data_IF_581358828529
#
_entry.id   IF_581358828529
#
_cell.length_a   1.000
_cell.length_b   1.000
_cell.length_c   1.000
_cell.angle_alpha   90.00
_cell.angle_beta   90.00
_cell.angle_gamma   90.00
#
_symmetry.space_group_name_H-M   'P 1'
#
loop_
_entity.id
_entity.type
_entity.pdbx_description
1 polymer ?
#
# COMPACT_ATOMS: atom_id res chain seq x y z
N UNK A 1 31.02 -41.67 16.80
CA UNK A 1 30.21 -40.68 17.76
C UNK A 1 29.19 -40.01 17.62
N UNK A 2 28.12 -40.21 18.15
CA UNK A 2 26.53 -39.80 17.93
C UNK A 2 26.78 -38.15 18.99
N UNK A 3 26.61 -37.56 17.79
CA UNK A 3 25.84 -36.16 18.32
C UNK A 3 24.00 -36.13 19.14
N UNK A 4 24.40 -35.79 20.59
CA UNK A 4 22.93 -35.36 21.33
C UNK A 4 22.56 -34.23 20.78
N UNK A 5 21.38 -34.03 20.23
CA UNK A 5 20.81 -33.10 20.38
C UNK A 5 20.63 -32.56 21.52
N UNK A 6 20.44 -31.63 22.48
CA UNK A 6 20.32 -30.85 23.58
C UNK A 6 18.97 -30.59 23.34
N UNK A 7 17.83 -31.03 23.74
CA UNK A 7 16.27 -30.32 23.66
C UNK A 7 16.36 -29.15 24.30
N UNK A 8 15.85 -28.03 23.63
CA UNK A 8 15.64 -26.57 24.26
C UNK A 8 15.10 -26.56 25.57
N UNK A 9 15.44 -26.56 26.84
CA UNK A 9 14.93 -26.82 28.25
C UNK A 9 14.50 -25.02 28.24
N UNK A 10 13.38 -25.00 28.98
CA UNK A 10 12.85 -23.68 29.71
C UNK A 10 12.20 -22.73 29.19
N UNK A 11 10.81 -23.07 29.20
CA UNK A 11 9.97 -21.62 29.73
C UNK A 11 10.61 -21.01 30.74
N UNK A 12 11.16 -19.72 30.41
CA UNK A 12 11.65 -18.77 31.59
C UNK A 12 10.46 -17.79 31.95
N UNK A 13 10.12 -17.94 33.26
CA UNK A 13 9.50 -17.44 34.02
C UNK A 13 9.34 -16.19 33.98
N UNK A 14 9.19 -15.05 33.69
CA UNK A 14 9.61 -13.47 34.23
C UNK A 14 10.06 -12.57 33.18
N UNK A 15 9.69 -12.81 32.13
CA UNK A 15 9.64 -11.81 31.09
C UNK A 15 8.79 -10.58 30.71
N UNK A 16 8.41 -9.46 31.47
CA UNK A 16 8.12 -8.46 31.88
C UNK A 16 7.82 -7.83 30.14
N UNK A 17 6.44 -7.90 29.57
CA UNK A 17 6.20 -7.74 28.54
C UNK A 17 6.75 -6.27 27.97
N UNK A 18 7.60 -6.37 27.66
CA UNK A 18 8.33 -5.11 27.11
C UNK A 18 7.85 -4.57 25.49
N UNK A 19 7.44 -3.40 26.29
CA UNK A 19 6.52 -3.17 24.70
C UNK A 19 7.22 -3.01 23.56
N UNK A 20 6.80 -3.50 22.43
CA UNK A 20 7.39 -3.41 21.37
C UNK A 20 8.22 -2.51 20.99
N UNK A 21 8.10 -0.82 21.23
CA UNK A 21 8.56 0.43 21.13
C UNK A 21 9.56 0.19 21.77
N UNK A 22 10.47 -0.52 22.67
CA UNK A 22 12.11 -0.58 23.19
C UNK A 22 12.93 -0.86 22.10
N UNK A 23 12.53 -1.85 21.59
CA UNK A 23 13.16 -1.86 19.67
C UNK A 23 14.04 -0.46 19.41
N UNK A 24 12.95 0.47 18.97
CA UNK A 24 13.23 1.82 18.92
C UNK A 24 15.13 2.10 19.69
N UNK A 25 14.50 2.25 21.03
CA UNK A 25 15.35 2.71 21.37
C UNK A 25 16.60 1.81 21.58
N UNK A 26 16.53 0.40 21.61
CA UNK A 26 17.96 -0.45 21.44
C UNK A 26 18.48 -0.27 20.25
N UNK A 27 18.11 -0.68 18.95
CA UNK A 27 19.07 -0.62 17.74
C UNK A 27 18.65 0.90 17.03
N UNK A 28 19.47 1.61 17.09
CA UNK A 28 19.65 2.74 16.55
C UNK A 28 19.07 2.92 14.43
N UNK A 29 19.81 1.77 14.27
CA UNK A 29 20.19 1.64 12.80
C UNK A 29 18.25 1.33 12.41
N UNK A 30 17.72 0.50 13.30
CA UNK A 30 16.15 0.18 12.71
C UNK A 30 15.35 1.42 13.28
N UNK A 31 15.56 2.09 14.32
CA UNK A 31 14.98 3.54 14.53
C UNK A 31 15.24 4.39 13.16
N UNK A 32 16.52 4.17 12.22
CA UNK A 32 16.32 5.41 11.47
C UNK A 32 15.90 5.12 10.54
N UNK A 33 15.80 3.66 9.92
CA UNK A 33 14.49 2.66 9.07
C UNK A 33 13.07 2.92 9.32
N UNK A 34 13.02 2.78 10.56
CA UNK A 34 11.49 3.20 10.47
C UNK A 34 11.06 4.54 10.35
N UNK A 35 11.67 5.49 11.25
CA UNK A 35 11.50 7.08 10.87
C UNK A 35 11.08 7.13 9.26
N UNK A 36 12.37 7.04 8.86
CA UNK A 36 12.51 6.96 6.93
C UNK A 36 11.00 6.58 6.91
N UNK A 37 10.91 5.02 7.20
CA UNK A 37 9.51 4.43 6.75
C UNK A 37 8.22 5.33 6.33
N UNK A 38 7.90 6.29 7.41
CA UNK A 38 6.89 7.21 8.27
C UNK A 38 6.88 8.44 6.87
N UNK A 39 8.15 9.25 6.67
CA UNK A 39 8.10 9.95 5.65
C UNK A 39 7.96 9.33 4.16
N UNK A 40 8.67 8.19 4.12
CA UNK A 40 8.36 7.63 2.55
C UNK A 40 7.33 7.10 2.42
N UNK A 41 6.39 6.53 3.44
CA UNK A 41 4.95 7.23 3.54
C UNK A 41 3.79 7.66 3.25
N UNK A 42 4.17 8.48 4.02
CA UNK A 42 3.52 9.73 3.84
C UNK A 42 3.41 10.68 2.53
N UNK A 43 4.88 10.84 2.05
CA UNK A 43 5.47 11.26 0.56
C UNK A 43 4.28 10.89 -0.59
N UNK A 44 4.60 9.59 -0.54
CA UNK A 44 3.56 8.70 -1.20
C UNK A 44 2.14 9.09 -1.35
N UNK A 45 1.61 9.09 -0.30
CA UNK A 45 0.23 9.67 0.01
C UNK A 45 -0.20 11.00 -0.20
N UNK A 46 0.49 11.48 0.30
CA UNK A 46 0.48 13.01 0.00
C UNK A 46 0.51 12.97 -1.81
N UNK A 47 1.15 12.65 -2.46
CA UNK A 47 1.67 12.71 -4.06
C UNK A 47 0.96 11.92 -4.46
N UNK A 48 -0.08 10.53 -4.08
CA UNK A 48 -1.06 10.02 -4.85
C UNK A 48 -2.34 10.88 -4.74
N UNK A 49 -2.75 11.26 -3.77
CA UNK A 49 -3.55 12.43 -3.90
C UNK A 49 -3.40 13.67 -4.44
N UNK A 50 -2.69 14.84 -3.80
CA UNK A 50 -2.06 15.74 -4.73
C UNK A 50 -2.53 15.44 -6.54
N UNK A 51 -1.16 14.57 -6.71
CA UNK A 51 -1.94 14.35 -8.58
C UNK A 51 -3.32 14.11 -8.87
N UNK A 52 -3.85 13.03 -8.40
CA UNK A 52 -5.02 12.41 -8.53
C UNK A 52 -6.28 13.81 -8.85
N UNK A 53 -5.85 15.20 -7.37
CA UNK A 53 -6.64 16.23 -7.58
C UNK A 53 -6.18 17.12 -8.60
N UNK A 54 -4.45 17.26 -9.16
CA UNK A 54 -4.41 18.56 -9.44
C UNK A 54 -4.43 17.73 -11.17
N UNK A 55 -4.77 16.57 -11.75
CA UNK A 55 -5.00 15.79 -13.06
C UNK A 55 -6.39 16.44 -13.20
N UNK A 56 -7.41 16.06 -11.88
CA UNK A 56 -8.97 16.54 -12.05
C UNK A 56 -9.41 18.09 -12.60
N UNK A 57 -8.12 19.12 -12.01
CA UNK A 57 -8.36 20.72 -12.06
C UNK A 57 -8.31 20.39 -13.48
N UNK A 58 -6.67 19.77 -14.05
CA UNK A 58 -6.18 20.08 -15.35
C UNK A 58 -6.88 19.57 -16.54
N UNK A 59 -7.73 19.06 -16.50
CA UNK A 59 -8.51 18.21 -17.20
C UNK A 59 -10.02 18.43 -17.45
N UNK A 60 -10.56 19.48 -16.40
CA UNK A 60 -11.65 20.03 -15.83
C UNK A 60 -12.71 18.92 -15.92
N UNK A 61 -12.02 17.84 -14.91
CA UNK A 61 -13.29 16.93 -14.16
C UNK A 61 -13.14 15.48 -15.18
N UNK A 62 -12.28 14.98 -15.83
CA UNK A 62 -11.99 14.00 -16.66
C UNK A 62 -11.35 13.07 -15.52
N UNK A 63 -12.55 12.43 -15.60
CA UNK A 63 -12.54 10.56 -14.40
C UNK A 63 -11.41 9.88 -15.15
N UNK A 64 -11.23 9.72 -16.11
CA UNK A 64 -10.54 8.90 -16.89
C UNK A 64 -9.02 9.35 -16.88
N UNK A 65 -8.62 10.13 -17.10
CA UNK A 65 -7.44 10.69 -17.13
C UNK A 65 -6.91 10.85 -15.45
N UNK A 66 -7.49 11.41 -14.62
CA UNK A 66 -7.54 11.44 -13.38
C UNK A 66 -6.97 10.28 -12.26
N UNK A 67 -7.78 8.75 -12.43
CA UNK A 67 -7.65 7.50 -12.01
C UNK A 67 -6.37 6.99 -12.68
N UNK A 68 -6.31 7.29 -14.42
CA UNK A 68 -5.07 6.55 -14.67
C UNK A 68 -3.94 7.30 -14.44
N UNK A 69 -3.82 8.37 -14.06
CA UNK A 69 -2.50 8.87 -13.62
C UNK A 69 -2.02 8.54 -12.81
N UNK A 70 -3.14 8.21 -11.25
CA UNK A 70 -2.17 7.20 -10.49
C UNK A 70 -2.68 5.82 -10.27
N UNK A 71 -3.20 5.33 -11.50
CA UNK A 71 -2.97 3.84 -11.56
C UNK A 71 -1.44 3.87 -11.85
N UNK A 72 -1.24 4.41 -12.94
CA UNK A 72 0.49 4.23 -13.87
C UNK A 72 1.27 4.19 -12.91
N UNK A 73 1.11 4.83 -11.82
CA UNK A 73 1.95 4.86 -10.22
C UNK A 73 2.59 3.37 -10.39
N UNK A 74 1.68 2.09 -10.27
CA UNK A 74 1.94 0.65 -9.86
C UNK A 74 2.09 -0.23 -11.03
N UNK A 75 2.15 0.26 -12.48
CA UNK A 75 2.75 -0.31 -13.67
C UNK A 75 3.78 -0.74 -13.44
N UNK A 76 4.71 0.27 -13.05
CA UNK A 76 6.31 -0.42 -13.20
C UNK A 76 6.97 -1.50 -12.21
N UNK A 77 5.87 -1.85 -11.47
CA UNK A 77 6.04 -2.93 -10.41
C UNK A 77 6.13 -4.20 -11.16
N UNK A 78 4.94 -4.22 -12.29
CA UNK A 78 5.27 -5.65 -13.03
C UNK A 78 6.17 -6.19 -13.91
N UNK A 79 7.06 -4.59 -14.50
CA UNK A 79 8.34 -5.04 -15.12
C UNK A 79 9.52 -5.08 -14.23
N UNK A 80 9.28 -4.09 -13.16
CA UNK A 80 11.00 -3.64 -12.66
C UNK A 80 10.80 -4.82 -11.00
N UNK A 81 9.48 -5.17 -10.91
CA UNK A 81 9.51 -5.92 -9.44
C UNK A 81 10.36 -7.27 -9.11
N UNK A 82 10.23 -8.54 -10.57
CA UNK A 82 11.33 -9.12 -10.52
C UNK A 82 12.64 -8.59 -10.72
N UNK A 83 13.25 -7.67 -11.06
CA UNK A 83 14.91 -7.28 -11.24
C UNK A 83 14.92 -6.76 -9.84
N UNK A 84 13.90 -5.71 -9.11
CA UNK A 84 14.14 -4.89 -8.05
C UNK A 84 15.12 -5.92 -6.70
N UNK A 85 14.69 -6.86 -6.97
CA UNK A 85 14.94 -7.96 -5.88
C UNK A 85 16.85 -8.29 -5.97
N UNK A 86 17.12 -8.42 -7.21
CA UNK A 86 18.64 -8.96 -7.84
C UNK A 86 19.08 -7.67 -7.94
N UNK A 87 18.74 -6.53 -8.05
CA UNK A 87 19.48 -5.15 -7.73
C UNK A 87 19.79 -5.08 -6.35
N UNK A 88 18.78 -5.02 -5.05
CA UNK A 88 19.01 -5.17 -3.70
C UNK A 88 19.94 -6.30 -3.31
N UNK A 89 20.18 -7.42 -4.06
CA UNK A 89 21.30 -8.18 -3.36
C UNK A 89 22.83 -7.61 -4.04
N UNK A 90 22.80 -7.24 -5.43
CA UNK A 90 23.82 -6.80 -5.68
C UNK A 90 24.17 -5.48 -5.26
N UNK A 91 23.60 -4.56 -4.73
CA UNK A 91 24.04 -3.10 -4.20
C UNK A 91 23.79 -2.72 -2.94
N UNK A 92 24.61 -2.38 -2.57
CA UNK A 92 24.58 -1.20 -0.92
C UNK A 92 22.70 -0.68 -1.23
N UNK A 93 22.05 -1.42 0.02
CA UNK A 93 20.67 -1.45 -0.17
C UNK A 93 20.64 0.19 0.45
N UNK A 94 21.56 0.50 1.19
CA UNK A 94 21.30 1.71 1.94
C UNK A 94 21.76 2.87 0.80
N UNK A 95 22.80 3.01 0.16
CA UNK A 95 22.93 3.90 -1.01
C UNK A 95 22.03 3.89 -1.95
N UNK A 96 21.64 2.89 -2.50
CA UNK A 96 20.26 2.34 -3.29
C UNK A 96 18.98 3.41 -2.93
N UNK A 97 18.81 3.43 -1.84
CA UNK A 97 17.56 3.84 -1.54
C UNK A 97 17.72 5.41 -1.58
N UNK A 98 18.89 6.02 -1.17
CA UNK A 98 19.60 6.84 -0.58
C UNK A 98 19.12 7.71 -2.71
N UNK A 99 19.65 7.22 -2.96
CA UNK A 99 19.99 7.52 -4.84
C UNK A 99 18.51 7.57 -4.98
N UNK A 100 17.96 6.65 -4.78
CA UNK A 100 16.56 6.90 -5.80
C UNK A 100 15.72 8.28 -4.96
N UNK A 101 15.81 7.97 -3.53
CA UNK A 101 15.04 9.41 -2.84
C UNK A 101 15.73 10.47 -2.94
N UNK A 102 16.91 10.46 -3.85
CA UNK A 102 17.54 11.88 -4.28
C UNK A 102 16.90 12.62 -5.38
N UNK A 103 17.10 11.16 -6.53
CA UNK A 103 16.04 11.30 -7.80
C UNK A 103 14.73 12.13 -7.26
N UNK A 104 14.28 11.25 -6.78
CA UNK A 104 12.68 11.33 -6.37
C UNK A 104 12.69 13.15 -5.74
N UNK A 105 12.84 13.61 -4.73
CA UNK A 105 13.12 15.38 -4.27
C UNK A 105 13.70 15.81 -5.36
N UNK A 106 14.53 15.55 -6.52
CA UNK A 106 14.65 16.78 -7.29
C UNK A 106 13.53 16.48 -8.54
N UNK A 107 13.01 15.47 -8.73
CA UNK A 107 11.61 15.30 -9.57
C UNK A 107 10.55 16.20 -9.23
N UNK A 108 10.50 16.01 -7.67
CA UNK A 108 9.34 16.88 -6.96
C UNK A 108 9.27 17.85 -7.06
N UNK A 109 10.73 18.40 -6.25
CA UNK A 109 10.97 19.81 -6.74
C UNK A 109 10.74 20.68 -8.25
N UNK A 110 11.57 19.62 -9.61
CA UNK A 110 10.77 20.32 -10.83
C UNK A 110 9.34 20.41 -11.08
N UNK A 111 8.88 19.04 -10.21
CA UNK A 111 7.37 19.32 -10.52
C UNK A 111 6.59 20.43 -9.79
N UNK A 112 7.11 20.66 -8.55
CA UNK A 112 6.86 22.14 -7.85
C UNK A 112 6.83 23.05 -8.36
N UNK A 113 8.01 23.42 -9.36
CA UNK A 113 7.95 24.62 -9.41
C UNK A 113 7.06 24.83 -11.16
N UNK A 114 7.12 23.50 -11.85
CA UNK A 114 6.11 23.61 -12.55
C UNK A 114 4.13 23.97 -12.62
N UNK A 115 4.32 23.21 -11.53
CA UNK A 115 3.04 23.69 -11.06
C UNK A 115 2.83 25.28 -10.05
N UNK A 116 3.85 25.56 -9.75
CA UNK A 116 4.25 27.33 -9.29
C UNK A 116 3.85 27.99 -10.47
N UNK A 117 4.74 27.60 -11.60
CA UNK A 117 4.76 28.33 -12.52
C UNK A 117 3.55 28.34 -13.79
N UNK A 118 2.55 27.46 -13.10
CA UNK A 118 1.18 27.49 -13.86
C UNK A 118 0.21 28.07 -12.79
N UNK A 119 -0.17 29.19 -13.34
CA UNK A 119 -1.80 29.63 -12.80
C UNK A 119 -2.46 28.75 -13.41
N UNK A 120 -3.40 27.92 -12.10
CA UNK A 120 -4.63 26.97 -12.05
C UNK A 120 -5.82 27.86 -11.84
N UNK A 121 -5.90 28.78 -11.60
CA UNK A 121 -7.14 29.78 -11.24
C UNK A 121 -7.82 30.01 -12.63
N UNK A 122 -6.70 30.35 -13.69
CA UNK A 122 -7.21 31.07 -14.97
C UNK A 122 -8.16 30.11 -15.85
N UNK A 123 -8.76 30.88 -16.42
CA UNK A 123 -9.72 30.37 -17.43
C UNK A 123 -9.52 30.40 -19.07
N UNK A 124 -8.91 30.02 -20.04
CA UNK A 124 -8.17 28.31 -19.54
C UNK A 124 -6.68 28.68 -19.18
N UNK A 125 -6.05 27.46 -18.44
CA UNK A 125 -5.27 27.23 -17.56
C UNK A 125 -4.24 28.00 -17.89
N UNK A 126 -3.24 28.73 -17.79
CA UNK A 126 -1.85 29.29 -18.24
C UNK A 126 -0.56 29.36 -17.49
N UNK A 127 0.22 28.17 -18.26
CA UNK A 127 1.15 27.90 -17.93
C UNK A 127 2.07 26.99 -18.50
N UNK A 128 3.60 26.62 -17.96
CA UNK A 128 4.14 25.51 -18.57
C UNK A 128 3.24 23.78 -18.26
N UNK A 129 2.75 23.81 -16.95
CA UNK A 129 2.38 22.57 -16.73
C UNK A 129 1.31 22.04 -17.95
N UNK A 130 1.18 20.96 -18.21
CA UNK A 130 0.49 20.37 -19.18
C UNK A 130 -0.28 18.92 -17.98
N UNK A 131 -1.40 18.39 -18.61
CA UNK A 131 -2.18 17.54 -17.80
C UNK A 131 -0.96 15.88 -17.57
N UNK A 132 -0.50 16.23 -18.97
CA UNK A 132 0.36 14.75 -18.92
C UNK A 132 2.01 14.66 -18.07
N UNK A 133 2.54 16.01 -18.12
CA UNK A 133 3.41 16.12 -17.57
C UNK A 133 3.46 14.83 -15.66
N UNK A 134 2.36 14.98 -15.30
CA UNK A 134 1.77 14.32 -14.17
C UNK A 134 1.97 12.49 -14.54
N UNK A 135 1.75 12.48 -16.11
CA UNK A 135 1.67 10.72 -16.02
C UNK A 135 3.57 10.59 -16.10
N UNK A 136 4.13 11.04 -16.68
CA UNK A 136 5.39 10.77 -16.56
C UNK A 136 6.10 11.26 -15.10
N UNK A 137 5.96 12.44 -14.30
CA UNK A 137 5.92 12.40 -12.90
C UNK A 137 5.59 10.61 -11.90
N UNK A 138 4.16 10.61 -12.19
CA UNK A 138 3.64 9.28 -11.39
C UNK A 138 4.13 8.02 -12.58
N UNK A 139 5.18 7.95 -13.29
CA UNK A 139 5.61 7.01 -13.87
C UNK A 139 6.64 6.97 -13.45
N UNK A 140 7.49 7.59 -13.15
CA UNK A 140 8.85 7.60 -12.39
C UNK A 140 8.57 7.74 -10.86
N UNK A 141 7.66 8.32 -10.42
CA UNK A 141 7.48 7.90 -8.75
C UNK A 141 7.26 6.25 -9.06
N UNK A 142 6.89 5.20 -9.94
CA UNK A 142 6.23 4.37 -9.91
C UNK A 142 7.57 2.95 -10.03
N UNK A 143 8.29 3.72 -11.09
CA UNK A 143 9.82 2.82 -11.08
C UNK A 143 10.56 2.86 -9.45
N UNK A 144 10.42 4.33 -9.36
CA UNK A 144 11.50 4.58 -7.93
C UNK A 144 10.63 3.33 -7.16
N UNK A 145 9.45 3.59 -6.82
CA UNK A 145 8.60 2.85 -5.79
C UNK A 145 8.68 1.04 -5.80
N UNK A 146 9.06 0.40 -7.37
CA UNK A 146 9.19 -0.07 -7.70
C UNK A 146 10.71 -0.72 -7.06
N UNK A 147 11.77 -0.09 -7.42
CA UNK A 147 12.46 -0.61 -6.70
C UNK A 147 12.99 -0.79 -4.71
N UNK A 148 12.41 0.98 -4.53
CA UNK A 148 12.89 1.26 -2.78
C UNK A 148 11.73 0.20 -1.99
N UNK A 149 10.59 -0.30 -2.47
CA UNK A 149 9.51 -0.33 -1.56
C UNK A 149 9.88 -2.68 -1.14
N UNK A 150 10.10 -3.14 -2.24
CA UNK A 150 11.17 -4.83 -1.75
C UNK A 150 12.62 -4.37 -1.00
N UNK A 151 13.27 -3.46 -1.36
CA UNK A 151 14.53 -2.86 -0.99
C UNK A 151 14.36 -2.69 0.64
N UNK A 152 13.84 -1.81 0.73
CA UNK A 152 13.06 -2.08 2.22
C UNK A 152 12.59 -2.43 3.29
N UNK A 153 11.79 -3.63 2.39
CA UNK A 153 11.57 -4.43 3.59
C UNK A 153 12.55 -5.85 3.84
N UNK A 154 13.63 -5.57 2.89
CA UNK A 154 15.29 -6.99 3.24
C UNK A 154 16.23 -5.79 3.97
N UNK A 155 15.87 -4.48 4.23
CA UNK A 155 16.38 -3.88 5.56
C UNK A 155 16.23 -4.11 6.67
N UNK A 156 15.17 -4.16 7.27
CA UNK A 156 14.36 -4.83 8.38
C UNK A 156 15.10 -5.61 9.11
N UNK A 157 15.24 -7.33 8.08
CA UNK A 157 16.07 -7.95 8.84
C UNK A 157 17.52 -7.66 9.15
N UNK A 158 18.27 -6.83 8.27
CA UNK A 158 19.60 -5.97 8.60
C UNK A 158 19.90 -5.06 9.65
N UNK A 159 18.60 -4.88 10.05
CA UNK A 159 18.78 -4.00 11.17
C UNK A 159 18.58 -4.50 12.86
N UNK A 160 18.59 -5.44 12.93
CA UNK A 160 17.97 -6.29 14.02
C UNK A 160 18.61 -7.53 14.40
N UNK A 161 18.69 -8.38 15.06
CA UNK A 161 19.09 -9.40 15.34
C UNK A 161 17.76 -10.07 15.17
N UNK A 162 18.28 -11.82 14.53
CA UNK A 162 16.40 -12.89 14.54
C UNK A 162 16.20 -12.57 15.76
N UNK A 163 16.23 -12.93 17.09
CA UNK A 163 15.54 -12.98 17.67
C UNK A 163 14.10 -11.88 18.51
N UNK A 164 14.58 -10.46 18.16
CA UNK A 164 13.83 -9.54 17.48
C UNK A 164 13.44 -8.67 16.52
N UNK A 165 13.40 -9.80 15.07
CA UNK A 165 12.86 -9.45 14.33
C UNK A 165 11.63 -9.10 14.32
N UNK A 166 10.56 -10.47 14.88
CA UNK A 166 8.95 -10.19 14.96
C UNK A 166 8.61 -9.02 15.39
N UNK A 167 9.39 -8.15 16.33
CA UNK A 167 8.52 -7.00 17.01
C UNK A 167 9.21 -6.01 16.27
N UNK A 168 10.47 -5.92 15.34
CA UNK A 168 10.91 -5.06 14.16
C UNK A 168 9.88 -4.67 13.54
N UNK A 169 9.59 -6.03 12.89
CA UNK A 169 8.16 -6.07 11.58
C UNK A 169 7.00 -6.03 12.37
N UNK A 170 6.54 -5.54 13.23
CA UNK A 170 5.26 -5.38 13.21
C UNK A 170 5.47 -3.85 13.65
N UNK A 171 6.22 -3.37 14.03
CA UNK A 171 6.52 -2.02 14.14
C UNK A 171 6.50 -1.27 13.08
N UNK A 172 7.72 -1.79 12.38
CA UNK A 172 7.83 -1.46 10.79
C UNK A 172 6.38 -1.41 9.61
N UNK A 173 5.68 -2.22 10.18
CA UNK A 173 4.34 -2.31 9.54
C UNK A 173 3.02 -1.52 10.02
N UNK A 174 3.34 -0.81 10.99
CA UNK A 174 2.40 0.36 11.58
C UNK A 174 2.78 1.68 10.85
N UNK A 175 3.88 1.65 10.01
CA UNK A 175 4.22 3.07 9.40
C UNK A 175 2.41 3.04 7.74
N UNK A 176 2.32 2.02 7.45
CA UNK A 176 1.43 2.31 6.18
C UNK A 176 0.39 2.44 6.69
N UNK A 177 -0.43 2.20 7.92
CA UNK A 177 -1.41 2.45 8.30
C UNK A 177 -2.23 3.78 8.66
N UNK A 178 -0.80 4.05 9.57
CA UNK A 178 -0.48 5.45 10.52
C UNK A 178 -0.79 6.21 9.26
N UNK A 179 0.32 6.66 8.02
CA UNK A 179 0.22 7.63 7.14
C UNK A 179 -0.58 7.62 6.41
N UNK A 180 -1.54 6.24 5.82
CA UNK A 180 -2.80 6.59 5.11
C UNK A 180 -3.87 7.35 5.94
N UNK A 181 -4.11 7.60 7.44
CA UNK A 181 -4.82 8.91 7.65
C UNK A 181 -3.97 9.93 7.39
N UNK A 182 -2.62 10.04 8.28
CA UNK A 182 -2.06 11.50 8.50
C UNK A 182 -2.05 12.02 6.42
N UNK A 183 -1.53 11.44 5.95
CA UNK A 183 -1.04 11.60 4.71
C UNK A 183 -2.05 12.40 4.05
N UNK A 184 -3.16 11.97 3.34
CA UNK A 184 -4.26 12.02 2.81
C UNK A 184 -4.72 13.53 3.25
N UNK A 185 -4.90 13.29 4.59
CA UNK A 185 -5.61 14.59 5.46
C UNK A 185 -4.40 16.52 5.53
N UNK A 186 -3.48 15.82 5.26
CA UNK A 186 -2.47 17.09 5.38
C UNK A 186 -2.22 17.25 4.16
N UNK A 187 -2.15 16.83 3.13
CA UNK A 187 -2.64 16.73 1.38
C UNK A 187 -3.69 17.52 1.16
N UNK A 188 -4.64 17.09 1.58
CA UNK A 188 -5.88 17.67 1.43
C UNK A 188 -6.08 19.21 2.09
N UNK A 189 -5.47 19.51 3.44
CA UNK A 189 -6.09 20.43 4.15
C UNK A 189 -4.72 21.49 3.67
N UNK A 190 -3.77 20.95 3.05
CA UNK A 190 -2.38 22.19 2.35
C UNK A 190 -2.97 22.58 1.05
N UNK A 191 -3.46 21.67 -0.20
CA UNK A 191 -4.00 21.99 -0.94
C UNK A 191 -5.25 23.19 -0.83
N UNK A 192 -6.44 23.40 -0.16
CA UNK A 192 -6.87 23.69 0.37
C UNK A 192 -6.81 24.81 1.11
N UNK A 193 -5.29 25.37 1.76
CA UNK A 193 -4.99 26.52 2.30
C UNK A 193 -3.81 26.98 0.77
N UNK A 194 -2.85 26.21 0.79
CA UNK A 194 -1.47 26.55 0.12
C UNK A 194 -1.69 26.68 -1.25
N UNK A 195 -2.15 25.63 -1.93
CA UNK A 195 -2.08 25.22 -3.14
C UNK A 195 -1.60 23.34 -3.46
N UNK A 196 -1.47 23.44 -4.51
CA UNK A 196 -0.80 22.37 -4.98
C UNK A 196 0.42 22.06 -4.95
N UNK A 197 1.18 23.03 -5.16
CA UNK A 197 3.05 23.02 -5.28
C UNK A 197 3.34 23.24 -4.11
N UNK A 198 3.06 23.59 -2.67
CA UNK A 198 3.19 23.33 -1.37
C UNK A 198 3.45 21.61 -1.04
N UNK A 199 2.51 20.93 -1.31
CA UNK A 199 2.76 19.80 -1.58
C UNK A 199 3.87 18.59 -1.94
N UNK A 200 4.02 19.20 -3.23
CA UNK A 200 5.31 18.54 -3.79
C UNK A 200 6.62 19.22 -3.53
N UNK A 201 6.29 20.20 -2.76
CA UNK A 201 8.13 20.91 -1.79
C UNK A 201 8.24 19.92 -0.77
N UNK A 202 6.70 19.75 0.16
CA UNK A 202 6.78 18.47 1.23
C UNK A 202 7.03 17.22 0.98
N UNK A 203 6.82 16.87 -0.15
CA UNK A 203 7.09 15.66 -0.50
C UNK A 203 8.79 15.74 -0.83
N UNK A 204 9.15 16.54 -1.62
CA UNK A 204 10.59 16.44 -1.67
C UNK A 204 11.65 16.75 -0.20
N UNK A 205 10.93 17.77 0.59
CA UNK A 205 11.55 17.81 1.60
C UNK A 205 11.26 16.47 2.66
N UNK A 206 10.17 15.64 2.41
CA UNK A 206 10.32 14.16 2.91
C UNK A 206 11.19 13.36 2.53
N UNK A 207 11.86 13.52 1.06
CA UNK A 207 13.14 12.90 0.60
C UNK A 207 14.09 12.91 0.89
N UNK A 208 14.46 14.19 1.06
CA UNK A 208 16.06 14.69 1.52
C UNK A 208 16.10 14.34 3.43
N UNK A 209 14.83 14.64 4.24
CA UNK A 209 14.70 14.09 5.29
C UNK A 209 15.01 12.55 5.21
N UNK A 210 14.16 12.00 4.63
CA UNK A 210 14.87 10.10 4.60
C UNK A 210 16.42 10.28 3.93
N UNK A 211 17.12 10.55 3.31
CA UNK A 211 18.69 11.12 3.18
C UNK A 211 18.77 11.47 4.23
N UNK A 212 18.85 12.11 5.16
CA UNK A 212 19.78 12.56 6.06
C UNK A 212 19.23 11.28 7.60
N UNK A 213 17.76 10.90 7.55
CA UNK A 213 18.36 10.13 8.63
C UNK A 213 18.75 9.15 8.02
N UNK A 214 19.60 8.39 7.02
CA UNK A 214 19.59 7.39 6.54
C UNK A 214 21.09 7.42 6.26
N UNK A 215 22.03 8.54 5.91
CA UNK A 215 23.53 8.81 6.21
C UNK A 215 23.82 8.27 7.37
N UNK A 216 23.59 7.98 8.72
CA UNK A 216 24.09 7.63 9.54
C UNK A 216 24.19 5.76 9.73
N UNK A 217 23.16 5.67 9.80
CA UNK A 217 22.67 4.36 9.25
C UNK A 217 23.15 3.32 8.43
N UNK A 218 23.83 1.98 9.39
CA UNK A 218 24.37 1.03 8.95
C UNK A 218 23.19 -0.31 8.78
N UNK A 219 24.17 -1.19 8.51
CA UNK A 219 23.31 -2.77 8.16
C UNK A 219 24.15 -3.51 8.81
N UNK A 220 24.23 -3.97 9.98
CA UNK A 220 24.75 -4.40 10.91
C UNK A 220 25.10 -6.07 10.41
N UNK A 221 23.19 -6.25 10.22
CA UNK A 221 22.88 -7.84 10.39
C UNK A 221 23.06 -8.22 8.61
N UNK A 222 23.30 -7.14 8.10
CA UNK A 222 23.33 -8.05 6.29
C UNK A 222 24.53 -9.79 6.46
N UNK A 223 23.72 -10.60 5.91
CA UNK A 223 24.78 -11.60 5.93
C UNK A 223 24.70 -11.31 4.03
N UNK A 224 26.21 -11.99 3.82
CA UNK A 224 26.50 -12.29 2.30
C UNK A 224 25.92 -13.21 2.02
N UNK A 225 24.21 -13.18 0.97
CA UNK A 225 23.83 -14.39 0.87
C UNK A 225 24.86 -14.31 -0.31
N UNK A 226 24.50 -16.11 -0.96
CA UNK A 226 25.19 -16.60 -1.93
C UNK A 226 23.86 -16.46 -3.24
N UNK A 227 24.16 -15.80 -3.95
CA UNK A 227 22.87 -15.60 -5.83
C UNK A 227 22.52 -16.90 -5.08
N UNK A 228 20.95 -17.17 -5.65
CA UNK A 228 20.39 -18.26 -5.79
C UNK A 228 20.71 -18.87 -7.06
N UNK A 229 21.25 -20.17 -7.14
CA UNK A 229 21.16 -21.26 -8.23
C UNK A 229 20.53 -21.11 -8.86
N UNK A 230 19.07 -21.13 -8.79
CA UNK A 230 18.04 -21.16 -9.40
C UNK A 230 17.88 -19.85 -10.66
N UNK A 231 17.37 -20.00 -11.55
CA UNK A 231 16.78 -18.97 -12.58
C UNK A 231 15.50 -18.41 -11.87
N UNK A 232 15.42 -16.99 -12.27
CA UNK A 232 14.28 -16.18 -11.66
C UNK A 232 12.85 -16.71 -12.41
N UNK A 233 12.59 -17.28 -13.56
CA UNK A 233 11.88 -17.86 -14.28
C UNK A 233 11.00 -19.53 -13.61
N UNK A 234 12.38 -19.86 -13.41
CA UNK A 234 12.40 -21.48 -12.94
C UNK A 234 11.27 -21.15 -11.12
N UNK A 235 12.18 -20.20 -10.51
CA UNK A 235 11.25 -20.61 -9.25
C UNK A 235 9.94 -19.81 -9.75
N UNK A 236 9.67 -18.40 -10.26
CA UNK A 236 8.33 -18.56 -10.38
C UNK A 236 7.26 -19.71 -11.10
N UNK A 237 7.68 -20.79 -12.00
CA UNK A 237 6.92 -21.80 -12.70
C UNK A 237 6.96 -22.52 -11.65
N UNK A 238 8.13 -23.26 -10.61
CA UNK A 238 7.43 -24.07 -9.13
C UNK A 238 6.67 -23.38 -8.42
N UNK A 239 6.55 -21.82 -8.32
CA UNK A 239 5.59 -21.18 -7.18
C UNK A 239 4.02 -21.41 -7.77
N UNK A 240 3.85 -21.51 -9.09
CA UNK A 240 2.84 -20.98 -9.76
C UNK A 240 2.49 -22.61 -9.62
N UNK A 241 3.31 -23.31 -10.20
CA UNK A 241 2.86 -25.20 -9.72
C UNK A 241 2.27 -25.41 -8.10
N UNK A 242 2.64 -24.67 -7.25
CA UNK A 242 2.54 -25.15 -6.32
C UNK A 242 1.13 -24.71 -5.95
N UNK A 243 0.85 -23.29 -5.95
CA UNK A 243 -0.39 -22.83 -6.13
C UNK A 243 -1.42 -23.24 -6.59
N UNK A 244 -1.40 -23.66 -7.95
CA UNK A 244 -2.45 -24.10 -8.86
C UNK A 244 -2.72 -25.29 -7.91
N UNK A 245 -1.87 -26.01 -7.64
CA UNK A 245 -1.35 -27.80 -6.76
C UNK A 245 -2.59 -27.80 -5.43
N UNK A 246 -1.88 -26.58 -4.94
CA UNK A 246 -2.58 -26.55 -2.97
C UNK A 246 -3.56 -25.38 -3.42
N UNK A 247 -5.12 -26.20 -3.33
CA UNK A 247 -6.11 -25.17 -3.72
C UNK A 247 -6.76 -24.24 -2.79
N UNK A 248 -6.42 -24.19 -1.16
CA UNK A 248 -6.49 -23.78 0.07
C UNK A 248 -5.43 -22.26 -0.61
N UNK A 249 -4.31 -22.61 -1.58
CA UNK A 249 -3.61 -21.04 -1.37
C UNK A 249 -4.19 -20.37 -2.35
N UNK A 250 -4.65 -21.16 -3.75
CA UNK A 250 -5.26 -20.64 -5.00
C UNK A 250 -6.36 -19.95 -4.28
N UNK A 251 -7.38 -20.46 -3.66
CA UNK A 251 -8.17 -19.23 -3.37
C UNK A 251 -7.99 -18.33 -2.44
N UNK A 252 -7.22 -18.45 -1.37
CA UNK A 252 -6.66 -17.10 -0.77
C UNK A 252 -5.69 -16.06 -1.50
N UNK A 253 -5.32 -16.57 -2.62
CA UNK A 253 -4.91 -15.85 -3.86
C UNK A 253 -6.12 -15.01 -4.76
N UNK A 254 -7.05 -16.04 -5.02
CA UNK A 254 -8.07 -15.52 -5.62
C UNK A 254 -9.00 -14.50 -4.79
N UNK A 255 -9.22 -14.68 -3.87
CA UNK A 255 -9.70 -13.98 -2.53
C UNK A 255 -8.94 -12.45 -2.86
N UNK A 256 -7.79 -12.00 -3.33
CA UNK A 256 -6.95 -11.32 -3.07
C UNK A 256 -7.54 -10.41 -4.19
N UNK A 257 -7.94 -10.71 -5.30
CA UNK A 257 -8.13 -9.75 -6.11
C UNK A 257 -9.08 -8.76 -6.32
N UNK A 258 -9.85 -9.31 -5.44
CA UNK A 258 -11.50 -8.10 -5.54
C UNK A 258 -10.48 -6.44 -4.61
N UNK A 259 -10.02 -6.87 -3.28
CA UNK A 259 -9.40 -5.67 -2.92
C UNK A 259 -8.56 -4.75 -3.54
N UNK A 260 -7.75 -5.61 -4.54
CA UNK A 260 -6.97 -4.99 -5.35
C UNK A 260 -7.58 -4.47 -6.79
N UNK A 261 -8.58 -5.34 -7.24
CA UNK A 261 -9.40 -4.55 -8.18
C UNK A 261 -10.68 -3.56 -8.22
N UNK A 262 -10.87 -3.53 -6.90
CA UNK A 262 -11.93 -2.49 -6.21
C UNK A 262 -12.04 -1.50 -5.25
N UNK A 263 -11.09 -2.14 -4.26
CA UNK A 263 -11.36 -1.45 -2.92
C UNK A 263 -10.28 -0.40 -2.80
N UNK A 264 -8.74 -0.97 -3.72
CA UNK A 264 -7.60 -0.01 -4.02
C UNK A 264 -7.74 1.19 -4.95
N UNK A 265 -8.97 0.90 -5.88
CA UNK A 265 -9.25 1.91 -7.12
C UNK A 265 -10.05 2.92 -6.60
N UNK A 266 -11.01 2.59 -5.59
CA UNK A 266 -12.31 3.50 -5.26
C UNK A 266 -11.46 4.95 -4.49
N UNK A 267 -9.97 4.52 -3.58
CA UNK A 267 -9.31 5.38 -2.85
C UNK A 267 -8.70 6.14 -4.45
N UNK A 268 -7.88 5.63 -5.45
CA UNK A 268 -7.48 6.34 -5.94
C UNK A 268 -8.48 7.57 -6.97
N UNK A 269 -9.62 7.13 -7.30
CA UNK A 269 -10.97 7.73 -7.73
C UNK A 269 -11.15 8.45 -6.83
N UNK A 270 -11.51 8.60 -5.60
CA UNK A 270 -12.01 9.71 -4.80
C UNK A 270 -11.69 11.19 -5.23
N UNK A 271 -10.77 11.61 -5.70
CA UNK A 271 -10.96 13.11 -6.36
C UNK A 271 -12.56 13.29 -6.36
N UNK A 272 -13.11 12.28 -7.53
CA UNK A 272 -13.73 12.57 -9.34
C UNK A 272 -15.45 13.05 -7.66
N UNK A 273 -14.93 11.63 -7.00
CA UNK A 273 -16.52 11.25 -6.19
C UNK A 273 -16.87 12.34 -5.30
N UNK A 274 -15.84 12.91 -4.70
CA UNK A 274 -15.69 14.29 -3.50
C UNK A 274 -16.30 15.51 -4.54
N UNK A 275 -15.25 15.87 -5.52
CA UNK A 275 -16.02 17.09 -6.50
C UNK A 275 -17.42 16.85 -6.74
N UNK A 276 -17.28 15.78 -7.82
CA UNK A 276 -18.71 15.72 -8.43
C UNK A 276 -20.04 15.18 -7.60
N UNK A 277 -19.87 14.12 -7.06
CA UNK A 277 -21.13 13.76 -5.78
C UNK A 277 -21.18 14.30 -4.68
N UNK A 278 -19.67 14.97 -4.02
CA UNK A 278 -20.25 15.67 -2.50
C UNK A 278 -20.22 16.99 -2.43
N UNK A 279 -19.72 17.52 -3.74
CA UNK A 279 -19.59 19.26 -3.76
C UNK A 279 -18.67 19.20 -2.97
N UNK A 280 -17.52 19.22 -2.58
CA UNK A 280 -16.71 19.28 -1.41
C UNK A 280 -15.32 19.45 -2.95
N UNK A 281 -14.15 20.08 -1.79
CA UNK A 281 -12.83 20.40 -2.45
C UNK A 281 -11.94 18.87 -2.33
N UNK A 282 -10.49 19.33 -2.13
CA UNK A 282 -9.52 18.82 -1.86
C UNK A 282 -9.43 18.53 0.13
N UNK A 283 -9.45 19.39 0.80
CA UNK A 283 -9.50 19.20 2.25
C UNK A 283 -10.47 18.05 2.39
N UNK A 284 -12.16 17.83 2.54
CA UNK A 284 -12.67 17.27 2.71
C UNK A 284 -12.38 16.11 1.72
N UNK A 285 -11.94 15.44 0.93
CA UNK A 285 -10.97 14.38 -0.07
C UNK A 285 -10.24 13.91 0.63
N UNK A 286 -9.52 14.65 1.15
CA UNK A 286 -8.45 14.24 2.27
C UNK A 286 -8.84 13.64 3.22
N UNK A 287 -9.64 14.10 4.12
CA UNK A 287 -10.41 13.67 5.41
C UNK A 287 -10.84 11.83 5.13
N UNK A 288 -11.82 12.15 3.85
CA UNK A 288 -12.29 11.14 3.60
C UNK A 288 -11.02 9.75 3.30
N UNK A 289 -9.76 10.02 2.67
CA UNK A 289 -9.17 8.89 2.36
C UNK A 289 -8.44 8.61 3.57
N UNK A 290 -8.36 9.56 4.67
CA UNK A 290 -7.96 9.64 6.04
C UNK A 290 -8.79 8.51 7.02
N UNK A 291 -9.94 8.75 6.54
CA UNK A 291 -11.04 7.88 7.43
C UNK A 291 -11.13 6.40 7.00
N UNK A 292 -10.31 6.13 5.77
CA UNK A 292 -10.15 4.89 5.54
C UNK A 292 -9.00 4.12 6.36
N UNK A 293 -8.06 4.91 6.10
CA UNK A 293 -6.95 4.72 7.46
C UNK A 293 -7.44 4.64 8.93
N UNK A 294 -8.00 5.58 9.22
CA UNK A 294 -8.67 5.42 10.85
C UNK A 294 -9.34 4.11 10.76
N UNK A 295 -10.43 3.73 10.10
CA UNK A 295 -11.21 2.01 9.99
C UNK A 295 -9.51 1.26 9.99
N UNK A 296 -8.80 1.09 9.61
CA UNK A 296 -7.99 0.50 9.12
C UNK A 296 -7.11 0.04 10.21
N UNK A 297 -6.85 1.23 11.36
CA UNK A 297 -6.22 1.32 12.56
C UNK A 297 -7.14 1.07 13.59
N UNK A 298 -8.18 1.26 13.45
CA UNK A 298 -9.04 0.91 14.54
C UNK A 298 -8.94 -1.02 14.22
N UNK A 299 -9.40 -1.54 13.38
CA UNK A 299 -9.21 -2.97 13.51
C UNK A 299 -7.70 -3.41 13.24
N UNK A 300 -6.56 -2.96 13.22
CA UNK A 300 -5.69 -3.03 14.06
C UNK A 300 -5.09 -3.28 15.21
N UNK A 301 -6.01 -2.38 16.08
CA UNK A 301 -5.27 -2.56 17.89
C UNK A 301 -6.73 -3.22 17.83
N UNK A 302 -8.03 -3.68 17.16
CA UNK A 302 -8.57 -4.43 18.10
C UNK A 302 -8.13 -6.18 17.61
N UNK A 303 -7.49 -6.53 16.41
CA UNK A 303 -6.72 -7.44 16.10
C UNK A 303 -5.22 -7.69 16.85
N UNK A 304 -4.39 -6.75 17.03
CA UNK A 304 -3.54 -6.45 18.35
C UNK A 304 -3.73 -7.09 19.55
N UNK A 305 -5.11 -6.71 19.91
CA UNK A 305 -5.54 -6.45 21.50
C UNK A 305 -6.17 -7.63 22.23
N UNK A 306 -6.93 -8.39 21.00
CA UNK A 306 -7.57 -9.21 21.10
C UNK A 306 -7.70 -10.53 20.33
N UNK A 307 -6.85 -10.46 19.74
CA UNK A 307 -6.40 -11.18 18.71
C UNK A 307 -7.65 -11.07 17.52
N UNK A 308 -8.10 -12.58 16.45
CA UNK A 308 -9.10 -12.91 15.56
C UNK A 308 -10.48 -13.21 16.42
N UNK A 309 -11.20 -12.18 16.52
CA UNK A 309 -12.24 -12.59 17.45
C UNK A 309 -12.99 -13.84 17.14
N UNK A 310 -12.72 -14.30 15.67
CA UNK A 310 -13.22 -15.87 14.91
C UNK A 310 -11.73 -15.94 14.19
N UNK A 311 -12.06 -17.53 14.20
CA UNK A 311 -11.16 -18.25 13.23
C UNK A 311 -11.24 -16.70 11.84
N UNK A 312 -9.40 -17.43 11.34
CA UNK A 312 -9.06 -16.16 10.66
C UNK A 312 -9.60 -16.14 9.52
N UNK A 313 -9.80 -17.66 9.09
CA UNK A 313 -10.49 -17.93 7.56
C UNK A 313 -11.58 -17.37 7.09
N UNK A 314 -12.99 -17.60 8.47
CA UNK A 314 -14.12 -16.92 8.38
C UNK A 314 -14.02 -15.24 8.24
N UNK A 315 -13.07 -14.85 9.50
CA UNK A 315 -12.63 -13.00 9.34
C UNK A 315 -12.02 -12.48 8.54
N UNK A 316 -11.39 -13.02 7.49
CA UNK A 316 -10.79 -12.73 5.91
C UNK A 316 -12.03 -12.67 4.95
N UNK A 317 -12.88 -13.93 5.02
CA UNK A 317 -14.19 -13.41 4.01
C UNK A 317 -15.43 -12.77 4.80
N UNK A 318 -15.23 -12.54 5.98
CA UNK A 318 -16.33 -11.42 6.80
C UNK A 318 -15.82 -9.92 6.37
N UNK A 319 -14.17 -9.97 6.10
CA UNK A 319 -13.54 -8.93 5.92
C UNK A 319 -13.82 -8.09 4.30
N UNK A 320 -13.91 -9.15 3.33
CA UNK A 320 -13.91 -9.33 2.06
C UNK A 320 -15.30 -8.51 1.95
N UNK A 321 -16.18 -9.64 2.30
CA UNK A 321 -18.12 -9.16 2.07
C UNK A 321 -18.15 -7.80 2.83
N UNK A 322 -17.91 -7.26 4.05
CA UNK A 322 -18.25 -6.01 4.76
C UNK A 322 -17.59 -5.25 3.77
N UNK A 323 -16.13 -4.95 3.56
CA UNK A 323 -15.60 -4.53 2.59
C UNK A 323 -16.09 -3.82 0.94
N UNK A 324 -17.64 -4.99 0.51
CA UNK A 324 -18.15 -4.96 -0.49
C UNK A 324 -19.28 -3.80 -0.15
N UNK A 325 -19.91 -4.82 0.93
CA UNK A 325 -21.40 -3.55 1.35
C UNK A 325 -20.91 -2.25 2.01
N UNK A 326 -19.49 -1.91 2.44
CA UNK A 326 -19.67 -0.56 2.85
C UNK A 326 -19.02 0.24 1.25
N UNK A 327 -18.71 -0.52 0.59
CA UNK A 327 -18.33 0.72 -0.80
C UNK A 327 -19.95 0.45 -1.54
N UNK A 328 -20.77 0.11 -1.68
CA UNK A 328 -22.20 -0.54 -2.30
C UNK A 328 -22.95 0.86 -1.10
N UNK A 329 -22.76 0.96 0.19
CA UNK A 329 -23.00 2.23 1.00
C UNK A 329 -22.89 3.03 0.59
N UNK A 330 -21.33 3.28 0.64
CA UNK A 330 -21.00 4.52 -0.11
C UNK A 330 -20.98 5.23 -1.55
N UNK A 331 -21.04 4.37 -2.20
CA UNK A 331 -21.47 4.45 -3.82
C UNK A 331 -23.23 5.27 -3.97
N UNK A 332 -24.04 5.17 -2.78
CA UNK A 332 -25.48 5.65 -2.67
C UNK A 332 -25.66 6.85 -1.73
N UNK A 333 -24.29 7.02 -0.75
CA UNK A 333 -24.24 8.37 -0.01
C UNK A 333 -24.35 10.08 -0.97
N UNK A 334 -24.83 10.31 -0.76
CA UNK A 334 -24.34 11.86 -0.97
C UNK A 334 -24.33 12.78 0.03
N UNK A 335 -24.46 12.25 1.57
CA UNK A 335 -23.72 13.26 2.73
C UNK A 335 -22.81 13.07 2.99
N UNK A 336 -21.92 13.38 3.02
CA UNK A 336 -20.24 13.85 3.53
C UNK A 336 -20.05 12.93 4.78
N UNK A 337 -20.55 13.20 6.04
CA UNK A 337 -20.88 12.37 7.45
C UNK A 337 -20.97 11.25 7.18
N UNK A 338 -21.64 10.62 6.18
CA UNK A 338 -22.42 9.47 5.50
C UNK A 338 -21.08 8.67 4.95
N UNK A 339 -20.31 9.29 4.05
CA UNK A 339 -19.90 9.15 3.24
C UNK A 339 -18.41 8.55 3.74
N UNK A 340 -18.23 9.53 4.70
CA UNK A 340 -16.66 9.24 6.23
C UNK A 340 -17.03 8.07 6.67
N UNK A 341 -18.11 7.90 7.34
CA UNK A 341 -18.64 6.04 8.26
C UNK A 341 -18.28 5.51 7.09
N UNK A 342 -18.74 5.45 5.87
CA UNK A 342 -18.86 4.40 4.82
C UNK A 342 -16.95 3.92 4.88
N UNK A 343 -16.37 4.82 4.59
CA UNK A 343 -15.16 4.65 4.36
C UNK A 343 -14.18 4.40 5.45
N UNK A 344 -15.09 4.66 6.15
CA UNK A 344 -13.99 4.05 7.36
C UNK A 344 -14.10 2.75 8.06
N UNK A 345 -15.35 2.40 7.72
CA UNK A 345 -16.36 1.12 7.45
C UNK A 345 -15.47 -0.05 6.67
N UNK A 346 -15.05 0.49 5.36
CA UNK A 346 -14.30 0.41 4.12
C UNK A 346 -12.71 -0.07 4.61
N UNK A 347 -12.17 0.28 5.23
CA UNK A 347 -10.71 0.74 5.74
C UNK A 347 -10.91 -0.08 6.82
N UNK A 348 -12.01 -0.66 7.76
CA UNK A 348 -11.62 -1.61 8.90
C UNK A 348 -12.10 -2.98 8.33
N UNK A 349 -12.92 -3.08 7.51
CA UNK A 349 -12.80 -4.54 7.24
C UNK A 349 -12.02 -4.94 5.56
N UNK A 350 -11.60 -3.92 4.86
CA UNK A 350 -10.19 -4.16 3.88
C UNK A 350 -8.81 -4.24 5.23
N UNK A 351 -8.66 -4.19 6.18
CA UNK A 351 -7.52 -4.32 6.82
C UNK A 351 -7.89 -5.91 7.45
N UNK A 352 -8.65 -6.13 8.32
CA UNK A 352 -9.20 -7.40 8.29
C UNK A 352 -8.93 -8.01 7.55
N UNK A 353 -9.45 -8.24 6.14
CA UNK A 353 -9.25 -8.87 5.27
C UNK A 353 -7.53 -9.24 5.15
N UNK A 354 -6.69 -7.77 4.84
CA UNK A 354 -5.64 -7.85 4.41
C UNK A 354 -4.34 -8.81 5.39
N UNK A 355 -4.85 -8.46 6.74
CA UNK A 355 -3.77 -9.40 7.84
C UNK A 355 -4.18 -10.60 8.04
N UNK A 356 -5.49 -10.90 7.96
CA UNK A 356 -5.95 -12.14 7.38
C UNK A 356 -5.22 -13.11 6.71
N UNK A 357 -5.56 -12.58 5.51
CA UNK A 357 -5.23 -13.33 4.36
C UNK A 357 -3.64 -13.64 4.36
N UNK A 358 -2.78 -12.36 4.59
CA UNK A 358 -1.65 -12.10 4.59
C UNK A 358 -1.04 -13.22 5.59
N UNK A 359 -1.73 -13.20 6.68
CA UNK A 359 -0.93 -14.50 7.81
C UNK A 359 -1.46 -15.72 7.47
N UNK A 360 -2.39 -16.10 7.05
CA UNK A 360 -2.64 -17.88 6.44
C UNK A 360 -2.23 -17.88 5.61
N UNK A 361 -1.74 -17.31 4.76
CA UNK A 361 -0.95 -17.63 3.40
C UNK A 361 0.62 -17.16 3.78
N UNK A 362 1.18 -16.88 4.90
CA UNK A 362 2.43 -16.84 5.27
C UNK A 362 2.15 -18.47 6.22
N UNK A 363 1.83 -18.76 7.33
CA UNK A 363 1.19 -20.55 7.97
C UNK A 363 1.52 -20.84 7.20
N UNK A 364 0.32 -21.32 5.99
CA UNK A 364 0.79 -22.60 5.35
C UNK A 364 1.13 -23.09 4.27
N UNK A 365 2.06 -21.96 3.51
CA UNK A 365 2.80 -22.13 2.80
C UNK A 365 4.06 -22.74 3.42
N UNK A 366 5.11 -23.77 3.04
CA UNK A 366 6.29 -24.27 3.22
C UNK A 366 7.34 -23.49 3.27
N UNK A 367 8.28 -23.67 4.14
CA UNK A 367 9.54 -22.21 4.63
C UNK A 367 9.94 -22.16 2.71
N UNK A 368 10.34 -23.46 2.22
CA UNK A 368 11.18 -22.95 1.21
C UNK A 368 10.31 -22.88 -0.07
N UNK A 369 9.33 -22.43 -0.29
CA UNK A 369 8.01 -22.06 -1.12
C UNK A 369 7.33 -20.65 -0.61
N UNK A 370 7.72 -20.42 0.53
CA UNK A 370 7.06 -19.24 0.96
C UNK A 370 7.54 -17.72 -0.34
N UNK A 371 8.88 -17.47 -0.10
CA UNK A 371 9.12 -16.58 -0.77
C UNK A 371 8.41 -16.25 -2.37
N UNK A 372 8.58 -17.45 -3.42
CA UNK A 372 7.57 -17.93 -4.22
C UNK A 372 6.40 -17.78 -3.94
N UNK A 373 5.57 -18.22 -3.27
CA UNK A 373 4.21 -18.36 -3.28
C UNK A 373 3.77 -16.37 -3.12
N UNK A 374 5.03 -15.96 -1.97
CA UNK A 374 4.73 -14.77 -2.15
C UNK A 374 4.40 -13.62 -2.90
N UNK A 375 5.64 -13.83 -3.59
CA UNK A 375 5.42 -12.93 -5.23
C UNK A 375 4.47 -13.08 -5.88
N UNK A 376 4.25 -14.45 -5.76
CA UNK A 376 2.79 -14.52 -7.07
C UNK A 376 1.79 -13.47 -6.04
N UNK A 377 1.63 -13.58 -5.01
CA UNK A 377 0.33 -13.55 -4.04
C UNK A 377 0.70 -11.75 -4.52
N UNK A 378 1.91 -11.36 -4.64
CA UNK A 378 2.09 -9.70 -5.21
C UNK A 378 1.79 -9.04 -6.42
N UNK A 379 1.83 -9.91 -7.21
CA UNK A 379 1.70 -9.99 -8.82
C UNK A 379 -0.06 -9.28 -8.29
N UNK A 380 -0.76 -9.69 -8.08
CA UNK A 380 -2.01 -8.88 -8.22
C UNK A 380 -2.38 -7.53 -7.68
N UNK A 381 -1.32 -6.53 -7.10
CA UNK A 381 -0.72 -5.07 -7.28
C UNK A 381 -0.90 -4.32 -8.32
N UNK A 382 -0.03 -5.56 -9.41
CA UNK A 382 0.18 -5.00 -10.77
C UNK A 382 -1.23 -5.08 -11.71
N UNK A 383 -2.23 -5.71 -11.63
CA UNK A 383 -3.39 -5.46 -11.94
C UNK A 383 -4.48 -3.95 -11.70
N UNK A 384 -3.98 -3.68 -10.75
CA UNK A 384 -4.55 -1.99 -9.76
C UNK A 384 -4.72 -1.00 -11.06
N UNK A 385 -3.34 -1.19 -11.74
CA UNK A 385 -3.48 0.23 -12.91
C UNK A 385 -4.60 -0.08 -13.86
N UNK A 386 -4.94 -1.58 -14.40
CA UNK A 386 -6.40 -1.48 -15.13
C UNK A 386 -7.20 -1.64 -14.46
N UNK A 387 -7.28 -1.81 -13.20
CA UNK A 387 -8.55 -1.88 -12.66
C UNK A 387 -9.49 -0.27 -12.60
N UNK A 388 -7.92 0.39 -12.35
CA UNK A 388 -8.15 1.95 -11.75
C UNK A 388 -8.66 2.53 -13.24
N UNK A 389 -8.34 2.32 -14.30
CA UNK A 389 -8.66 2.83 -15.24
C UNK A 389 -9.87 1.90 -16.16
N UNK A 390 -10.07 1.02 -15.97
CA UNK A 390 -11.46 0.74 -16.19
C UNK A 390 -12.50 1.23 -15.26
N UNK A 391 -12.52 1.13 -13.84
CA UNK A 391 -13.50 2.19 -13.34
C UNK A 391 -13.46 3.29 -13.74
N UNK A 392 -12.20 4.46 -13.71
CA UNK A 392 -12.08 5.96 -13.97
C UNK A 392 -13.07 5.80 -15.85
N UNK A 393 -12.67 5.08 -16.74
CA UNK A 393 -13.54 4.91 -17.51
C UNK A 393 -14.89 4.67 -17.60
N UNK A 394 -15.50 3.76 -16.49
CA UNK A 394 -16.49 3.56 -16.44
C UNK A 394 -17.22 4.95 -15.39
N UNK A 395 -16.65 5.33 -14.78
CA UNK A 395 -17.12 7.13 -14.19
C UNK A 395 -17.46 7.98 -15.44
N UNK A 396 -16.36 8.20 -16.19
CA UNK A 396 -16.86 9.04 -17.31
C UNK A 396 -17.41 9.26 -18.40
N UNK A 397 -17.94 7.83 -18.82
CA UNK A 397 -19.03 7.27 -20.01
C UNK A 397 -20.06 7.24 -19.26
N UNK A 398 -20.50 7.27 -17.59
CA UNK A 398 -21.68 6.80 -17.04
C UNK A 398 -22.22 8.02 -16.32
N UNK A 399 -21.51 7.45 -14.33
CA UNK A 399 -21.57 8.23 -13.58
C UNK A 399 -20.87 7.83 -12.46
N UNK A 400 -20.50 9.13 -11.88
CA UNK A 400 -19.39 7.92 -10.23
C UNK A 400 -20.22 6.99 -9.21
N UNK A 401 -21.50 7.60 -9.11
CA UNK A 401 -22.42 6.23 -8.41
C UNK A 401 -22.45 5.22 -9.18
N UNK A 402 -23.04 5.18 -10.59
CA UNK A 402 -23.11 3.84 -11.03
C UNK A 402 -22.26 3.15 -11.31
N UNK A 403 -20.93 3.34 -11.42
CA UNK A 403 -19.50 3.12 -11.78
C UNK A 403 -19.35 2.19 -10.29
N UNK A 404 -19.31 3.06 -9.51
CA UNK A 404 -19.34 2.32 -7.79
C UNK A 404 -20.11 1.06 -7.49
N UNK A 405 -21.35 1.80 -7.78
CA UNK A 405 -22.73 0.27 -7.70
C UNK A 405 -22.09 -0.69 -8.50
N UNK A 406 -22.05 -0.75 -9.87
CA UNK A 406 -21.55 -1.71 -10.60
C UNK A 406 -20.36 -2.40 -10.25
N UNK A 407 -19.64 -2.09 -9.68
CA UNK A 407 -18.53 -2.60 -9.52
C UNK A 407 -18.55 -3.17 -8.02
N UNK A 408 -18.94 -2.45 -7.12
CA UNK A 408 -19.07 -3.21 -5.92
C UNK A 408 -20.46 -4.26 -5.90
N UNK A 409 -21.60 -4.11 -6.38
CA UNK A 409 -22.43 -5.56 -6.75
C UNK A 409 -21.48 -6.34 -7.16
N UNK A 410 -20.63 -6.72 -8.27
CA UNK A 410 -20.34 -7.73 -9.11
C UNK A 410 -19.47 -8.03 -7.98
N UNK A 411 -18.55 -7.22 -7.31
CA UNK A 411 -17.32 -7.61 -5.89
C UNK A 411 -18.31 -8.48 -4.95
N UNK A 412 -19.36 -8.07 -4.63
CA UNK A 412 -20.45 -8.71 -3.60
C UNK A 412 -20.69 -9.96 -4.02
N UNK A 413 -21.52 -9.91 -5.15
CA UNK A 413 -21.65 -11.63 -6.08
C UNK A 413 -20.25 -12.38 -5.88
N UNK A 414 -19.52 -11.90 -5.95
CA UNK A 414 -17.88 -12.54 -6.09
C UNK A 414 -17.46 -12.64 -4.85
N UNK A 415 -17.59 -12.18 -3.91
CA UNK A 415 -17.37 -12.38 -2.48
C UNK A 415 -18.36 -13.60 -1.49
N UNK A 416 -19.66 -13.74 -1.87
CA UNK A 416 -20.78 -14.38 -1.50
C UNK A 416 -20.37 -15.64 -2.36
N UNK A 417 -20.12 -15.90 -3.68
CA UNK A 417 -19.71 -16.88 -4.37
C UNK A 417 -18.34 -17.65 -3.26
N UNK A 418 -17.51 -16.97 -3.11
CA UNK A 418 -16.05 -17.21 -2.35
C UNK A 418 -16.55 -17.77 -0.90
N UNK A 419 -17.39 -17.15 -0.21
CA UNK A 419 -18.32 -17.92 0.80
C UNK A 419 -18.65 -18.97 0.36
N UNK A 420 -19.88 -19.23 -0.23
CA UNK A 420 -20.17 -20.45 -0.62
C UNK A 420 -19.29 -21.67 -1.24
N UNK A 421 -18.70 -21.28 -1.89
CA UNK A 421 -17.46 -22.34 -2.46
C UNK A 421 -16.64 -22.71 -1.72
N UNK A 422 -15.38 -21.56 -1.29
CA UNK A 422 -14.41 -21.62 -0.91
C UNK A 422 -14.63 -22.30 1.04
N UNK A 423 -15.25 -23.60 1.14
CA UNK A 423 -15.43 -24.05 2.19
C UNK A 423 -13.92 -24.89 2.92
N UNK A 424 -12.43 -24.51 2.36
CA UNK A 424 -11.09 -24.69 2.96
C UNK A 424 -10.97 -23.97 3.84
N UNK A 425 -11.32 -22.83 2.88
CA UNK A 425 -10.67 -20.95 3.61
C UNK A 425 -11.81 -21.03 5.13
N UNK A 426 -12.89 -21.32 5.04
CA UNK A 426 -14.12 -21.18 5.90
C UNK A 426 -13.56 -22.19 7.05
N UNK A 427 -13.05 -23.15 6.97
CA UNK A 427 -12.31 -24.16 7.77
C UNK A 427 -10.78 -23.76 8.53
N UNK A 428 -10.46 -22.79 8.31
CA UNK A 428 -9.36 -22.31 8.78
C UNK A 428 -9.15 -21.45 9.69
N UNK A 429 -7.71 -21.89 10.93
CA UNK A 429 -7.83 -21.25 12.17
C UNK A 429 -7.01 -20.02 11.94
#
# INVERSE_FOLDING_TARGET
>A
MAHRVVPPTGNQPGASRRSNFWIISQYKDFRYLWIGNFFTVGAQWIQILTVGWLVLQLTDGNAFLTGTVVGIRTLPILIIGPWAGVLADRVDRRKLVMSTQMYMAVAAVIFAFLVLATDLDADPVTGPLQWWYAFVYMGVSGIAHSIVQPVRQTMVPNTVPMRDLGAALALNGMAHPSMRIVGPAVGGLLIATLGFNWNFFIEAAAYVIIILVYLPMKLPYREDRSPSELSLLASMREGLAYVVKERTILQLILMAVIPNLIFQPVVFVLPIFTTQVLGRGADAGGILAGAVGAGGIIAAIIIASRGFIIPRGPATLAGLIGGCVFILLFSQSTWYLASMGCLAGLGFFQYIFRVGNNTLLQTIVPDALRGRVMSIYMLDNGLTPLATMGISFLIHVWSPAGAYTTLASISLVLALLQLAFFRRVRRLE
#
